data_IF_871318852415
#
_entry.id   IF_871318852415
#
_cell.length_a   1.000
_cell.length_b   1.000
_cell.length_c   1.000
_cell.angle_alpha   90.00
_cell.angle_beta   90.00
_cell.angle_gamma   90.00
#
_symmetry.space_group_name_H-M   'P 1'
#
loop_
_entity.id
_entity.type
_entity.pdbx_description
1 polymer ?
#
# COMPACT_ATOMS: atom_id res chain seq x y z
N UNK A 1 4.13 -49.50 8.42
CA UNK A 1 3.36 -48.23 9.07
C UNK A 1 4.04 -47.04 8.56
N UNK A 2 4.07 -46.69 7.12
CA UNK A 2 4.33 -45.78 6.81
C UNK A 2 3.30 -44.63 6.20
N UNK A 3 1.81 -45.44 6.11
CA UNK A 3 1.25 -44.66 5.10
C UNK A 3 0.82 -43.03 5.62
N UNK A 4 0.34 -42.93 7.33
CA UNK A 4 0.77 -41.42 7.90
C UNK A 4 1.47 -40.57 7.49
N UNK A 5 3.19 -40.62 7.51
CA UNK A 5 3.94 -40.00 7.27
C UNK A 5 3.89 -39.67 5.82
N UNK A 6 3.66 -40.43 4.60
CA UNK A 6 3.40 -40.37 3.49
C UNK A 6 2.47 -39.30 2.85
N UNK A 7 1.09 -39.54 4.03
CA UNK A 7 0.37 -38.37 3.68
C UNK A 7 0.48 -36.91 4.34
N UNK A 8 1.35 -37.02 5.36
CA UNK A 8 1.19 -36.02 5.95
C UNK A 8 2.53 -35.12 4.86
N UNK A 9 3.55 -35.84 4.36
CA UNK A 9 4.02 -35.36 3.21
C UNK A 9 3.61 -34.79 2.29
N UNK A 10 2.95 -35.43 1.44
CA UNK A 10 1.97 -35.12 0.69
C UNK A 10 1.26 -33.80 0.94
N UNK A 11 0.70 -33.83 1.68
CA UNK A 11 0.00 -32.38 2.42
C UNK A 11 0.63 -31.17 2.89
N UNK A 12 2.20 -31.60 3.22
CA UNK A 12 3.25 -30.92 3.43
C UNK A 12 3.49 -30.00 1.81
N UNK A 13 3.99 -31.01 1.06
CA UNK A 13 4.12 -30.84 -0.52
C UNK A 13 3.50 -29.75 -1.62
N UNK A 14 2.02 -30.47 -1.22
CA UNK A 14 0.84 -29.88 -1.92
C UNK A 14 0.59 -28.39 -1.40
N UNK A 15 0.61 -28.32 -0.15
CA UNK A 15 0.62 -27.00 0.33
C UNK A 15 1.57 -25.65 0.01
N UNK A 16 2.91 -26.34 0.28
CA UNK A 16 4.26 -25.59 -0.44
C UNK A 16 4.11 -25.12 -1.38
N UNK A 17 3.60 -26.04 -2.43
CA UNK A 17 2.96 -26.04 -4.23
C UNK A 17 2.34 -24.59 -4.23
N UNK A 18 0.98 -24.68 -3.63
CA UNK A 18 0.22 -23.78 -3.53
C UNK A 18 0.57 -22.60 -2.72
N UNK A 19 1.78 -22.36 -2.06
CA UNK A 19 2.55 -21.64 -1.74
C UNK A 19 3.25 -20.54 -2.74
N UNK A 20 3.55 -21.20 -3.24
CA UNK A 20 4.96 -21.08 -4.09
C UNK A 20 4.09 -20.40 -5.59
N UNK A 21 3.00 -20.99 -6.24
CA UNK A 21 2.33 -20.60 -7.26
C UNK A 21 1.26 -19.51 -6.59
N UNK A 22 0.93 -19.20 -5.39
CA UNK A 22 0.13 -17.90 -5.17
C UNK A 22 1.35 -16.99 -5.12
N UNK A 23 2.65 -17.13 -4.73
CA UNK A 23 3.86 -16.32 -4.95
C UNK A 23 4.05 -15.32 -6.25
N UNK A 24 4.36 -16.72 -6.80
CA UNK A 24 4.57 -16.45 -8.09
C UNK A 24 3.29 -15.89 -9.03
N UNK A 25 2.30 -15.66 -8.81
CA UNK A 25 1.47 -15.20 -9.07
C UNK A 25 1.30 -13.48 -8.87
N UNK A 26 1.30 -13.66 -7.34
CA UNK A 26 1.65 -12.25 -7.17
C UNK A 26 2.54 -11.34 -7.71
N UNK A 27 4.15 -11.97 -7.99
CA UNK A 27 4.89 -11.49 -8.84
C UNK A 27 4.65 -10.84 -10.06
N UNK A 28 3.65 -11.32 -10.96
CA UNK A 28 2.79 -10.65 -12.09
C UNK A 28 2.39 -9.55 -12.04
N UNK A 29 1.47 -9.78 -10.68
CA UNK A 29 0.56 -8.99 -10.86
C UNK A 29 0.32 -7.66 -10.50
N UNK A 30 2.13 -7.46 -9.55
CA UNK A 30 2.25 -6.49 -9.13
C UNK A 30 3.42 -5.83 -10.78
N UNK A 31 3.95 -6.52 -11.28
CA UNK A 31 4.56 -6.17 -12.62
C UNK A 31 3.21 -5.42 -13.05
N UNK A 32 2.14 -5.85 -13.36
CA UNK A 32 1.23 -4.48 -14.18
C UNK A 32 0.49 -3.99 -13.29
N UNK A 33 0.56 -4.06 -11.98
CA UNK A 33 -0.04 -2.82 -11.25
C UNK A 33 1.09 -1.85 -11.34
N UNK A 34 2.46 -1.78 -11.16
CA UNK A 34 3.60 -0.83 -11.14
C UNK A 34 3.51 -0.13 -12.54
N UNK A 35 2.71 -0.58 -13.59
CA UNK A 35 2.82 0.27 -15.00
C UNK A 35 1.34 0.83 -14.79
N UNK A 36 0.64 -0.17 -15.05
CA UNK A 36 -1.08 1.34 -14.64
C UNK A 36 -0.43 2.19 -13.68
N UNK A 37 0.29 2.02 -12.75
CA UNK A 37 0.46 3.21 -11.85
C UNK A 37 1.34 4.31 -12.50
N UNK A 38 1.97 4.27 -12.90
CA UNK A 38 2.89 4.73 -14.19
C UNK A 38 1.74 5.74 -15.02
N UNK A 39 0.84 4.70 -15.52
CA UNK A 39 0.19 5.77 -16.07
C UNK A 39 -1.16 5.88 -15.61
N UNK A 40 -1.60 5.98 -15.04
CA UNK A 40 -2.69 6.73 -14.19
C UNK A 40 -2.68 7.95 -13.62
N UNK A 41 -3.88 8.71 -13.72
CA UNK A 41 -3.99 9.94 -13.35
C UNK A 41 -4.53 9.97 -11.69
N UNK A 42 -4.28 11.45 -11.56
CA UNK A 42 -4.03 11.32 -9.59
C UNK A 42 -5.22 10.63 -9.02
N UNK A 43 -6.69 11.22 -9.46
CA UNK A 43 -8.09 11.12 -8.72
C UNK A 43 -8.04 9.48 -8.41
N UNK A 44 -7.41 8.29 -9.60
CA UNK A 44 -8.07 6.98 -9.41
C UNK A 44 -6.67 6.36 -8.74
N UNK A 45 -5.81 7.01 -8.25
CA UNK A 45 -4.64 6.90 -7.42
C UNK A 45 -5.14 6.49 -5.42
N UNK A 46 -6.14 7.36 -5.31
CA UNK A 46 -6.36 6.99 -3.53
C UNK A 46 -7.39 5.41 -3.73
N UNK A 47 -8.38 5.65 -4.61
CA UNK A 47 -9.11 3.80 -4.80
C UNK A 47 -7.88 3.26 -4.79
N UNK A 48 -7.41 3.23 -6.04
CA UNK A 48 -6.39 2.40 -6.45
C UNK A 48 -5.14 1.60 -5.13
N UNK A 49 -5.19 2.77 -4.89
CA UNK A 49 -3.94 2.28 -3.56
C UNK A 49 -4.81 1.36 -2.18
N UNK A 50 -5.92 2.16 -1.79
CA UNK A 50 -6.77 1.14 -1.02
C UNK A 50 -6.89 0.05 -1.31
N UNK A 51 -7.15 -0.08 -2.98
CA UNK A 51 -7.65 -1.62 -2.82
C UNK A 51 -6.22 -2.75 -3.14
N UNK A 52 -5.06 -1.66 -3.55
CA UNK A 52 -3.86 -2.61 -3.59
C UNK A 52 -3.83 -2.79 -2.05
N UNK A 53 -3.49 -2.02 -0.85
CA UNK A 53 -3.06 -2.42 -0.04
C UNK A 53 -4.18 -3.80 0.69
N UNK A 54 -5.40 -3.38 0.65
CA UNK A 54 -6.55 -4.38 0.87
C UNK A 54 -6.05 -5.91 0.51
N UNK A 55 -5.72 -5.67 -0.72
CA UNK A 55 -5.00 -7.03 -1.47
C UNK A 55 -4.34 -7.92 -1.13
N UNK A 56 -3.13 -6.34 -1.10
CA UNK A 56 -1.77 -7.06 0.05
C UNK A 56 -2.03 -8.45 1.36
N UNK A 57 -2.69 -7.19 2.26
CA UNK A 57 -3.09 -7.85 3.42
C UNK A 57 -3.66 -9.07 3.34
N UNK A 58 -4.92 -9.38 2.29
CA UNK A 58 -5.70 -10.43 2.14
C UNK A 58 -4.54 -12.10 1.64
N UNK A 59 -3.47 -11.36 0.75
CA UNK A 59 -2.88 -12.59 0.26
C UNK A 59 -1.77 -12.36 0.83
N UNK A 60 -1.20 -11.81 1.76
CA UNK A 60 -0.28 -12.07 3.39
C UNK A 60 -1.09 -13.40 3.80
N UNK A 61 -2.36 -12.61 4.59
CA UNK A 61 -3.37 -13.64 5.18
C UNK A 61 -2.74 -15.00 4.81
N UNK A 62 -3.84 -15.12 3.42
CA UNK A 62 -3.55 -16.51 2.80
C UNK A 62 -2.26 -17.56 3.13
N UNK A 63 -1.17 -16.52 2.89
CA UNK A 63 -0.04 -16.97 2.67
C UNK A 63 0.60 -17.73 3.83
N UNK A 64 0.38 -16.65 5.09
CA UNK A 64 0.55 -17.33 6.18
C UNK A 64 -0.06 -18.25 6.91
N UNK A 65 -1.83 -18.52 6.41
CA UNK A 65 -2.44 -19.93 6.92
C UNK A 65 -1.73 -21.12 5.65
N UNK A 66 -1.14 -20.99 4.34
CA UNK A 66 -0.97 -22.16 3.76
C UNK A 66 0.52 -22.34 4.52
N UNK A 67 1.82 -21.02 4.66
CA UNK A 67 2.64 -21.83 5.38
C UNK A 67 2.63 -22.42 6.37
N UNK A 68 1.58 -22.03 7.66
CA UNK A 68 1.66 -22.28 9.01
C UNK A 68 1.61 -23.94 8.81
N UNK A 69 0.41 -24.33 7.61
CA UNK A 69 -0.29 -25.82 7.74
C UNK A 69 1.00 -26.57 6.84
N UNK A 70 1.37 -25.91 6.02
CA UNK A 70 2.75 -26.48 5.31
C UNK A 70 3.70 -26.78 6.45
N UNK A 71 4.46 -25.76 7.10
CA UNK A 71 5.28 -25.79 8.04
C UNK A 71 5.24 -26.91 9.09
N UNK A 72 4.24 -26.95 9.86
CA UNK A 72 3.48 -27.50 10.68
C UNK A 72 3.45 -29.35 10.18
N UNK A 73 3.27 -29.20 9.21
CA UNK A 73 3.27 -31.09 8.16
C UNK A 73 4.53 -31.21 8.11
N UNK A 74 5.20 -30.37 7.90
CA UNK A 74 7.13 -31.23 7.79
C UNK A 74 7.18 -31.36 9.16
N UNK A 75 7.06 -30.39 10.19
CA UNK A 75 7.73 -30.08 11.47
C UNK A 75 7.03 -31.80 11.75
N UNK A 76 5.63 -31.99 12.23
CA UNK A 76 5.01 -33.11 12.43
C UNK A 76 5.37 -34.33 11.47
N UNK A 77 5.62 -33.99 10.45
CA UNK A 77 6.63 -35.71 9.97
C UNK A 77 7.97 -35.99 10.09
N UNK A 78 8.59 -34.66 10.43
CA UNK A 78 10.30 -34.66 11.14
C UNK A 78 10.22 -35.73 12.54
N UNK A 79 9.23 -35.48 13.23
CA UNK A 79 9.26 -35.42 14.67
C UNK A 79 8.75 -37.00 14.72
N UNK A 80 7.84 -37.41 13.81
CA UNK A 80 6.90 -38.59 13.92
C UNK A 80 7.50 -40.15 12.47
N UNK A 81 8.62 -38.86 11.88
CA UNK A 81 9.69 -40.30 11.62
C UNK A 81 10.40 -41.25 12.30
N UNK A 82 10.75 -42.74 12.03
CA UNK A 82 11.61 -43.37 12.51
C UNK A 82 12.83 -42.54 11.97
N UNK A 83 14.37 -43.01 12.75
CA UNK A 83 15.30 -42.78 12.95
C UNK A 83 15.87 -43.22 11.71
N UNK A 84 15.58 -44.12 10.50
CA UNK A 84 16.03 -44.56 9.48
C UNK A 84 15.75 -43.50 8.32
N UNK A 85 14.22 -42.94 8.59
CA UNK A 85 13.62 -42.15 7.36
C UNK A 85 13.32 -40.38 7.96
N UNK A 86 14.22 -40.40 8.94
CA UNK A 86 14.79 -39.02 8.75
C UNK A 86 15.63 -38.31 8.48
N UNK A 87 15.00 -37.77 7.20
CA UNK A 87 15.57 -36.92 6.31
C UNK A 87 15.66 -35.40 6.17
N UNK A 88 16.80 -34.72 6.14
CA UNK A 88 16.98 -33.38 6.52
C UNK A 88 16.18 -32.67 5.54
N UNK A 89 15.92 -32.76 4.32
CA UNK A 89 14.87 -32.29 3.48
C UNK A 89 13.69 -31.63 4.38
N UNK A 90 13.18 -32.35 5.42
CA UNK A 90 11.63 -32.21 5.64
C UNK A 90 11.87 -30.79 6.76
N UNK A 91 13.46 -30.75 7.18
CA UNK A 91 13.46 -29.32 7.72
C UNK A 91 13.96 -28.20 6.83
N UNK A 92 14.82 -28.41 6.08
CA UNK A 92 14.46 -27.33 5.04
C UNK A 92 13.29 -26.92 3.69
N UNK A 93 12.32 -27.61 4.40
CA UNK A 93 11.14 -27.51 3.80
C UNK A 93 10.06 -26.44 4.74
N UNK A 94 10.47 -27.16 6.02
CA UNK A 94 9.78 -26.38 6.93
C UNK A 94 10.04 -25.07 7.23
N UNK A 95 11.22 -25.17 6.82
CA UNK A 95 12.22 -23.62 6.64
C UNK A 95 11.74 -22.25 5.63
N UNK A 96 10.93 -23.00 4.54
CA UNK A 96 10.67 -22.02 3.85
C UNK A 96 9.77 -20.88 3.97
N UNK A 97 9.03 -21.33 4.55
CA UNK A 97 7.30 -20.71 5.14
C UNK A 97 7.95 -19.28 5.88
N UNK A 98 8.84 -19.80 7.00
CA UNK A 98 9.37 -18.40 7.69
C UNK A 98 10.43 -17.77 7.42
N UNK A 99 11.36 -18.63 6.43
CA UNK A 99 12.19 -17.78 5.75
C UNK A 99 11.59 -16.57 4.79
N UNK A 100 10.68 -16.96 4.16
CA UNK A 100 9.54 -15.77 3.19
C UNK A 100 8.62 -14.95 3.92
N UNK A 101 8.44 -15.29 5.06
CA UNK A 101 7.67 -14.65 6.02
C UNK A 101 8.66 -13.51 6.57
N UNK A 102 10.03 -13.96 6.39
CA UNK A 102 10.59 -12.93 7.55
C UNK A 102 10.79 -12.14 6.98
N UNK A 103 11.21 -12.25 5.27
CA UNK A 103 11.65 -11.16 4.19
C UNK A 103 10.38 -10.24 4.08
N UNK A 104 8.98 -11.02 3.67
CA UNK A 104 7.93 -10.26 3.43
C UNK A 104 7.62 -9.49 4.71
N UNK A 105 7.73 -9.49 6.10
CA UNK A 105 7.35 -8.95 6.83
C UNK A 105 8.65 -7.54 6.84
N UNK A 106 9.58 -8.10 6.98
CA UNK A 106 11.01 -6.83 6.75
C UNK A 106 10.68 -5.64 5.41
N UNK A 107 10.10 -6.38 4.74
CA UNK A 107 9.92 -5.32 3.57
C UNK A 107 8.74 -4.49 3.89
N UNK A 108 7.47 -5.43 3.95
CA UNK A 108 6.04 -4.23 3.51
C UNK A 108 5.80 -3.86 5.08
N UNK A 109 6.35 -4.17 6.40
CA UNK A 109 6.06 -3.05 7.60
C UNK A 109 6.44 -1.60 7.53
N UNK A 110 7.97 -1.56 6.90
CA UNK A 110 8.16 -0.29 7.62
C UNK A 110 7.40 0.77 6.14
N UNK A 111 6.92 0.27 4.86
CA UNK A 111 6.59 0.89 4.02
C UNK A 111 4.76 0.89 4.37
N UNK A 112 4.22 0.04 4.86
CA UNK A 112 3.19 -0.04 5.60
C UNK A 112 2.74 1.39 6.53
N UNK A 113 3.65 1.40 7.41
CA UNK A 113 3.98 2.37 8.81
C UNK A 113 3.54 3.75 7.84
N UNK A 114 4.53 3.88 6.97
CA UNK A 114 4.81 5.43 6.60
C UNK A 114 3.45 5.55 5.62
N UNK A 115 3.11 4.73 5.13
CA UNK A 115 1.65 4.93 4.64
C UNK A 115 0.65 5.20 5.57
N UNK A 116 0.65 4.43 6.26
CA UNK A 116 -0.36 4.39 7.86
C UNK A 116 -0.56 5.62 8.12
N UNK A 117 0.29 5.96 8.49
CA UNK A 117 1.51 7.66 8.82
C UNK A 117 0.78 8.91 8.15
N UNK A 118 1.30 8.52 6.75
CA UNK A 118 0.27 9.58 5.79
C UNK A 118 -0.99 9.94 5.58
N UNK A 119 -1.66 8.26 5.69
CA UNK A 119 -2.95 8.98 5.82
C UNK A 119 -3.63 8.88 7.26
N UNK A 120 -2.92 8.68 8.40
CA UNK A 120 -3.94 9.16 9.83
C UNK A 120 -3.46 10.92 9.88
N UNK A 121 -2.18 11.40 9.17
CA UNK A 121 -2.42 12.60 8.88
C UNK A 121 -3.40 13.46 8.02
N UNK A 122 -3.32 12.98 6.71
CA UNK A 122 -4.31 13.60 5.56
C UNK A 122 -6.03 13.58 6.56
N UNK A 123 -6.32 12.13 7.14
CA UNK A 123 -7.51 11.95 8.07
C UNK A 123 -7.54 13.33 8.71
N UNK A 124 -6.70 13.40 9.75
CA UNK A 124 -6.59 14.85 10.87
C UNK A 124 -6.66 16.20 10.19
N UNK A 125 -5.83 16.45 9.16
CA UNK A 125 -6.15 17.30 8.33
C UNK A 125 -7.47 18.00 7.60
N UNK A 126 -7.89 17.07 6.94
CA UNK A 126 -9.27 16.82 6.79
C UNK A 126 -10.25 17.48 7.95
N UNK A 127 -10.12 16.92 9.09
CA UNK A 127 -11.20 16.41 9.68
C UNK A 127 -10.95 17.95 10.73
N UNK A 128 -10.04 18.93 10.78
CA UNK A 128 -9.37 19.56 11.25
C UNK A 128 -9.68 21.37 10.62
N UNK A 129 -10.40 20.47 9.00
CA UNK A 129 -10.69 21.82 8.01
C UNK A 129 -12.11 22.64 8.98
N UNK A 130 -12.17 23.95 9.61
CA UNK A 130 -13.39 24.02 10.04
C UNK A 130 -14.64 24.22 8.50
N UNK A 131 -15.19 23.59 8.64
CA UNK A 131 -16.65 23.52 7.65
C UNK A 131 -16.88 25.50 7.81
N UNK A 132 -16.37 26.08 6.33
CA UNK A 132 -16.61 27.09 6.73
C UNK A 132 -18.22 27.91 6.27
N UNK A 133 -18.54 27.77 7.33
CA UNK A 133 -19.83 27.57 7.27
C UNK A 133 -20.38 29.55 6.93
N UNK A 134 -20.83 30.10 5.84
CA UNK A 134 -21.45 31.09 5.38
C UNK A 134 -21.71 31.80 6.48
N UNK A 135 -21.09 32.26 7.34
CA UNK A 135 -21.73 33.19 8.52
C UNK A 135 -21.66 34.68 7.77
N UNK A 136 -22.66 35.41 6.91
CA UNK A 136 -22.46 36.48 6.66
C UNK A 136 -22.50 37.83 7.81
N UNK A 137 -21.39 37.62 8.35
CA UNK A 137 -21.47 38.71 9.23
C UNK A 137 -21.41 40.28 9.14
N UNK A 138 -22.46 41.05 8.68
CA UNK A 138 -22.60 41.88 8.43
C UNK A 138 -21.14 43.25 9.63
N UNK A 139 -20.46 43.36 9.37
CA UNK A 139 -19.31 44.64 10.24
C UNK A 139 -19.99 45.73 9.61
N UNK A 140 -21.10 46.02 10.98
CA UNK A 140 -21.17 47.73 10.77
C UNK A 140 -19.59 48.26 11.53
N UNK A 141 -18.71 48.57 10.80
CA UNK A 141 -17.70 49.61 11.01
C UNK A 141 -18.47 50.83 11.18
N UNK A 142 -18.07 51.24 12.66
CA UNK A 142 -17.98 52.04 13.33
C UNK A 142 -17.63 53.59 13.32
N UNK A 143 -16.32 53.60 11.99
CA UNK A 143 -15.27 55.33 11.75
C UNK A 143 -15.48 55.81 10.59
N UNK A 144 -16.83 55.61 9.91
CA UNK A 144 -16.95 56.62 8.84
C UNK A 144 -17.27 57.99 9.09
N UNK A 145 -17.00 58.31 10.12
CA UNK A 145 -16.82 59.86 10.32
C UNK A 145 -15.17 60.53 10.12
N UNK A 146 -14.52 60.36 9.13
CA UNK A 146 -13.60 61.11 8.60
C UNK A 146 -13.96 61.96 7.51
N UNK A 147 -14.13 63.35 7.77
CA UNK A 147 -14.45 64.37 6.57
C UNK A 147 -13.38 64.33 5.24
N UNK A 148 -13.81 64.30 4.45
CA UNK A 148 -12.63 64.26 3.17
C UNK A 148 -12.91 65.57 2.47
N UNK A 149 -12.15 66.58 2.79
CA UNK A 149 -12.28 67.56 2.29
C UNK A 149 -11.30 67.77 0.93
N UNK A 150 -12.46 67.88 -0.27
CA UNK A 150 -11.93 68.15 -1.51
C UNK A 150 -11.59 69.97 -2.02
N UNK A 151 -10.45 69.21 -2.78
CA UNK A 151 -10.02 70.32 -3.58
C UNK A 151 -9.19 70.23 -4.73
N UNK A 152 -10.36 70.98 -5.75
CA UNK A 152 -9.64 70.21 -7.31
C UNK A 152 -11.20 70.36 -7.75
N UNK A 153 -11.53 71.64 -8.12
CA UNK A 153 -12.78 71.95 -9.24
C UNK A 153 -11.76 72.41 -10.31
N UNK A 154 -12.21 71.49 -11.25
CA UNK A 154 -12.86 72.18 -12.76
C UNK A 154 -13.68 71.36 -13.75
N UNK A 155 -15.09 71.40 -14.03
CA UNK A 155 -15.71 71.78 -15.02
C UNK A 155 -16.28 70.65 -15.14
N UNK A 156 -17.99 70.20 -15.14
CA UNK A 156 -18.64 70.00 -16.34
C UNK A 156 -18.23 68.43 -16.94
N UNK A 157 -19.35 67.65 -16.82
CA UNK A 157 -20.67 67.33 -17.56
C UNK A 157 -20.86 65.79 -16.62
N UNK A 158 -22.32 66.00 -16.35
CA UNK A 158 -23.38 64.77 -16.05
C UNK A 158 -23.56 63.61 -16.73
N UNK A 159 -23.27 62.49 -16.36
CA UNK A 159 -23.83 61.18 -15.95
C UNK A 159 -23.59 59.83 -15.23
N UNK A 160 -24.48 59.42 -14.48
CA UNK A 160 -24.04 58.07 -13.67
C UNK A 160 -23.32 56.91 -14.41
N UNK A 161 -22.22 56.12 -13.55
CA UNK A 161 -22.27 54.95 -13.20
C UNK A 161 -20.62 54.36 -13.02
N UNK A 162 -20.17 54.39 -11.77
CA UNK A 162 -19.04 53.46 -11.48
C UNK A 162 -19.77 51.99 -10.68
N UNK A 163 -18.51 51.15 -10.54
CA UNK A 163 -17.24 50.80 -11.12
C UNK A 163 -16.96 49.11 -11.76
N UNK A 164 -16.22 48.79 -12.13
CA UNK A 164 -15.68 47.32 -11.40
C UNK A 164 -14.08 47.12 -12.16
N UNK A 165 -13.73 47.88 -10.84
CA UNK A 165 -11.72 47.20 -10.83
C UNK A 165 -11.81 46.12 -10.65
N UNK A 166 -11.67 45.39 -11.53
CA UNK A 166 -10.80 43.71 -10.92
C UNK A 166 -9.73 43.90 -10.36
N UNK A 167 -10.25 43.48 -8.80
CA UNK A 167 -8.85 42.93 -8.09
C UNK A 167 -8.97 41.57 -7.78
N UNK A 168 -8.02 40.60 -8.49
CA UNK A 168 -7.45 39.24 -8.55
C UNK A 168 -7.54 38.78 -7.40
N UNK A 169 -8.27 37.42 -7.49
CA UNK A 169 -8.15 36.76 -6.56
C UNK A 169 -6.87 35.76 -6.64
N UNK A 170 -6.56 36.20 -5.39
CA UNK A 170 -4.99 35.22 -4.91
C UNK A 170 -5.31 33.89 -3.90
N UNK A 171 -6.31 33.76 -3.27
CA UNK A 171 -6.62 32.50 -2.46
C UNK A 171 -6.75 31.12 -2.92
N UNK A 172 -7.34 30.92 -4.27
CA UNK A 172 -7.87 29.67 -4.32
C UNK A 172 -6.40 28.60 -5.26
N UNK A 173 -5.19 28.97 -5.55
CA UNK A 173 -4.21 28.67 -6.10
C UNK A 173 -3.33 27.77 -5.35
N UNK A 174 -3.07 28.52 -4.30
CA UNK A 174 -2.14 27.91 -3.29
C UNK A 174 -2.92 26.27 -3.05
N UNK A 175 -4.27 26.36 -2.66
CA UNK A 175 -4.53 25.60 -2.11
C UNK A 175 -4.80 24.13 -3.10
N UNK A 176 -4.89 24.04 -4.50
CA UNK A 176 -4.54 23.32 -5.71
C UNK A 176 -3.83 22.90 -5.91
N UNK A 177 -2.77 23.72 -5.78
CA UNK A 177 -1.17 23.65 -6.20
C UNK A 177 -0.53 22.57 -4.64
N UNK A 178 -1.02 22.92 -3.74
CA UNK A 178 -0.88 22.00 -2.75
C UNK A 178 -0.95 20.61 -2.67
N UNK A 179 -2.20 20.71 -2.79
CA UNK A 179 -3.18 19.53 -3.23
C UNK A 179 -2.85 18.42 -4.08
N UNK A 180 -2.57 18.85 -5.43
CA UNK A 180 -1.46 18.23 -6.84
C UNK A 180 0.00 17.82 -6.07
N UNK A 181 0.85 18.59 -5.33
CA UNK A 181 1.88 17.85 -4.84
C UNK A 181 2.12 17.02 -3.92
N UNK A 182 0.69 17.05 -2.86
CA UNK A 182 0.15 16.33 -2.15
C UNK A 182 0.36 14.53 -2.63
N UNK A 183 -0.78 15.19 -4.20
CA UNK A 183 -0.58 13.37 -4.47
C UNK A 183 0.30 13.02 -5.23
N UNK A 184 0.96 14.12 -5.65
CA UNK A 184 2.31 13.78 -6.27
C UNK A 184 3.79 12.65 -5.53
N UNK A 185 3.26 13.44 -4.61
CA UNK A 185 4.55 12.72 -3.21
C UNK A 185 3.81 11.06 -2.65
N UNK A 186 2.30 11.47 -2.91
CA UNK A 186 1.70 9.97 -2.69
C UNK A 186 1.90 9.00 -3.57
N UNK A 187 1.95 9.25 -4.91
CA UNK A 187 2.34 8.73 -6.54
C UNK A 187 3.55 8.23 -5.88
N UNK A 188 4.28 8.79 -5.75
CA UNK A 188 6.18 8.94 -5.51
C UNK A 188 6.46 8.16 -4.57
N UNK A 189 5.72 7.66 -3.48
CA UNK A 189 5.88 6.81 -2.20
C UNK A 189 5.47 5.82 -2.94
N UNK A 190 4.47 5.49 -3.83
CA UNK A 190 3.85 3.95 -3.80
C UNK A 190 4.68 3.57 -5.07
N UNK A 191 5.02 3.94 -5.68
CA UNK A 191 6.34 3.31 -7.11
C UNK A 191 7.37 3.07 -6.00
N UNK A 192 8.22 3.94 -4.96
CA UNK A 192 9.21 3.29 -4.02
C UNK A 192 8.26 1.90 -3.51
N UNK A 193 7.45 2.04 -2.76
CA UNK A 193 6.93 0.91 -2.17
C UNK A 193 6.70 -0.09 -2.77
N UNK A 194 6.22 -0.27 -4.22
CA UNK A 194 5.93 -1.48 -5.16
C UNK A 194 7.32 -1.45 -5.54
N UNK A 195 7.95 -0.98 -5.68
CA UNK A 195 9.61 -1.28 -6.31
C UNK A 195 10.08 -2.15 -5.49
N UNK A 196 10.60 -1.72 -3.98
CA UNK A 196 11.20 -2.63 -2.74
C UNK A 196 10.52 -3.87 -2.54
N UNK A 197 8.74 -3.96 -2.74
CA UNK A 197 7.89 -5.22 -2.74
C UNK A 197 8.20 -6.16 -3.92
N UNK A 198 7.90 -5.53 -4.96
CA UNK A 198 8.68 -6.26 -6.22
C UNK A 198 10.06 -7.09 -6.15
N UNK A 199 10.99 -6.30 -5.51
CA UNK A 199 12.22 -7.32 -5.12
C UNK A 199 11.96 -8.15 -4.00
N UNK A 200 11.79 -8.03 -3.43
CA UNK A 200 11.39 -9.16 -2.28
C UNK A 200 10.58 -10.07 -2.74
N UNK A 201 9.34 -10.02 -3.22
CA UNK A 201 8.83 -10.87 -4.23
C UNK A 201 9.41 -11.68 -4.94
N UNK A 202 10.23 -11.11 -5.80
CA UNK A 202 11.43 -11.74 -6.73
C UNK A 202 11.95 -13.30 -5.65
N UNK A 203 12.64 -12.31 -4.78
CA UNK A 203 13.38 -13.27 -4.00
C UNK A 203 12.66 -14.21 -3.15
N UNK A 204 11.45 -13.99 -2.55
CA UNK A 204 10.49 -15.07 -1.76
C UNK A 204 10.02 -15.98 -3.26
N UNK A 205 9.90 -15.91 -4.44
CA UNK A 205 9.50 -16.81 -5.50
C UNK A 205 10.60 -17.68 -5.80
N UNK A 206 11.70 -17.32 -5.85
CA UNK A 206 13.42 -18.12 -5.69
C UNK A 206 13.45 -18.99 -4.85
N UNK A 207 13.37 -18.57 -3.27
CA UNK A 207 13.60 -19.41 -2.40
C UNK A 207 12.16 -20.25 -1.86
N UNK A 208 10.75 -20.10 -2.27
CA UNK A 208 9.73 -20.64 -2.72
C UNK A 208 9.69 -22.15 -3.44
N UNK A 209 10.44 -21.88 -5.11
CA UNK A 209 9.97 -22.66 -5.80
C UNK A 209 11.24 -23.39 -5.85
N UNK A 210 12.76 -23.26 -5.00
CA UNK A 210 13.93 -23.77 -4.54
C UNK A 210 13.19 -24.66 -3.23
N UNK A 211 12.20 -24.04 -2.49
CA UNK A 211 11.87 -24.97 -1.24
C UNK A 211 10.81 -25.91 -1.88
N UNK A 212 10.01 -25.91 -2.80
CA UNK A 212 9.03 -26.78 -3.26
C UNK A 212 9.84 -28.12 -4.34
N UNK A 213 10.93 -27.79 -5.37
CA UNK A 213 11.50 -28.45 -5.84
C UNK A 213 11.92 -29.96 -4.61
N UNK A 214 12.50 -29.21 -3.63
CA UNK A 214 13.48 -29.89 -2.56
C UNK A 214 12.23 -30.73 -1.66
N UNK A 215 11.45 -30.35 -1.85
CA UNK A 215 10.27 -30.95 -1.05
C UNK A 215 9.54 -31.73 -2.17
N UNK A 216 9.15 -31.50 -3.17
CA UNK A 216 9.42 -32.53 -4.36
C UNK A 216 10.25 -33.60 -4.35
N UNK A 217 11.72 -33.46 -4.30
CA UNK A 217 12.61 -34.69 -4.66
C UNK A 217 12.79 -35.02 -3.04
N UNK A 218 12.31 -34.71 -2.20
CA UNK A 218 12.35 -35.11 -1.07
C UNK A 218 11.11 -36.19 -1.31
N UNK A 219 9.75 -35.87 -1.62
CA UNK A 219 8.87 -37.06 -1.58
C UNK A 219 8.96 -38.03 -2.17
N UNK A 220 9.52 -37.97 -3.58
CA UNK A 220 10.12 -38.97 -4.60
C UNK A 220 10.93 -39.99 -3.95
N UNK A 221 12.52 -39.08 -3.28
CA UNK A 221 13.11 -40.11 -3.03
C UNK A 221 13.11 -40.85 -1.72
N UNK A 222 12.02 -40.91 -1.18
CA UNK A 222 11.71 -41.43 -0.28
C UNK A 222 10.93 -43.16 -0.19
N UNK A 223 10.68 -43.06 -1.78
CA UNK A 223 9.67 -44.40 -2.13
C UNK A 223 11.05 -45.23 -2.44
#
# INVERSE_FOLDING_TARGET
MGTCLTVIKVVGTTSLGIYAGVIASNLSNYGIMSHVLKTATVATSEKATGLVLGKIKTTGALLASLGTIATGAFIMAYTQAPRALKHPYLIYASLVAPLTSIIYLGLTRPHLHQYCELKKMKKQRQAERPASKKHKQEVISELDNSTYKDLGDVLTTSDEETPSAQTTSTGDEDSEAEQEVELHLAQKSLLDTLYSVHLGDYINVAISTLGFVVATVGLYGDY
#
